data_IF_617679975040
#
_entry.id   IF_617679975040
#
_cell.length_a   1.000
_cell.length_b   1.000
_cell.length_c   1.000
_cell.angle_alpha   90.00
_cell.angle_beta   90.00
_cell.angle_gamma   90.00
#
_symmetry.space_group_name_H-M   'P 1'
#
loop_
_entity.id
_entity.type
_entity.pdbx_description
1 polymer ?
#
# COMPACT_ATOMS: atom_id res chain seq x y z
N UNK A 1 14.28 34.09 -20.22
CA UNK A 1 13.49 33.25 -19.28
C UNK A 1 14.55 32.49 -18.13
N UNK A 2 14.04 32.82 -16.81
CA UNK A 2 15.15 32.01 -16.11
C UNK A 2 13.75 31.24 -15.71
N UNK A 3 13.76 29.77 -16.35
CA UNK A 3 12.69 29.29 -16.63
C UNK A 3 11.85 28.79 -15.64
N UNK A 4 10.82 28.65 -15.36
CA UNK A 4 9.96 27.79 -14.51
C UNK A 4 10.04 26.28 -15.80
N UNK A 5 10.87 25.33 -15.65
CA UNK A 5 11.09 24.06 -16.63
C UNK A 5 9.90 24.04 -17.43
N UNK A 6 8.87 24.06 -18.46
CA UNK A 6 7.71 23.22 -18.61
C UNK A 6 7.48 22.07 -18.11
N UNK A 7 6.34 21.63 -17.57
CA UNK A 7 6.24 20.20 -17.17
C UNK A 7 5.19 19.72 -18.04
N UNK A 8 4.96 18.16 -17.99
CA UNK A 8 4.06 17.68 -18.69
C UNK A 8 2.50 18.10 -18.86
N UNK A 9 2.21 18.57 -17.23
CA UNK A 9 1.19 19.26 -16.75
C UNK A 9 1.13 20.73 -16.91
N UNK A 10 2.04 21.24 -17.43
CA UNK A 10 1.67 22.73 -17.93
C UNK A 10 0.87 23.04 -19.08
N UNK A 11 -0.08 23.68 -18.57
CA UNK A 11 -1.56 24.65 -19.54
C UNK A 11 -0.82 25.71 -20.23
N UNK A 12 -1.16 26.12 -21.19
CA UNK A 12 -1.34 27.12 -21.97
C UNK A 12 -1.58 28.26 -21.07
N UNK A 13 -2.67 28.65 -20.62
CA UNK A 13 -3.41 29.51 -19.69
C UNK A 13 -3.00 29.69 -18.40
N UNK A 14 -1.83 28.92 -17.93
CA UNK A 14 -1.08 28.63 -16.99
C UNK A 14 0.19 29.03 -16.98
N UNK A 15 0.76 29.01 -18.11
CA UNK A 15 1.89 29.74 -18.60
C UNK A 15 1.74 31.47 -19.01
N UNK A 16 0.67 31.42 -19.98
CA UNK A 16 0.07 32.74 -20.39
C UNK A 16 0.63 34.06 -19.65
N UNK A 17 0.79 34.01 -18.27
CA UNK A 17 1.28 35.19 -17.93
C UNK A 17 2.55 35.58 -17.35
N UNK A 18 3.19 34.76 -17.69
CA UNK A 18 4.60 34.49 -17.74
C UNK A 18 5.01 34.94 -18.94
N UNK A 19 4.19 34.56 -20.12
CA UNK A 19 4.82 34.50 -21.84
C UNK A 19 4.32 36.27 -21.92
N UNK A 20 3.08 36.92 -21.79
CA UNK A 20 3.01 38.60 -21.92
C UNK A 20 4.05 39.76 -20.98
N UNK A 21 4.56 39.10 -19.70
CA UNK A 21 6.09 39.63 -19.58
C UNK A 21 7.45 39.47 -20.54
N UNK A 22 7.29 38.68 -21.44
CA UNK A 22 8.21 38.53 -22.01
C UNK A 22 8.29 39.20 -23.58
N UNK A 23 8.93 39.90 -23.90
CA UNK A 23 9.24 41.01 -25.04
C UNK A 23 9.35 40.19 -26.12
N UNK A 24 9.66 39.11 -26.56
CA UNK A 24 10.18 38.54 -27.65
C UNK A 24 8.55 38.24 -28.14
N UNK A 25 7.94 37.09 -26.72
CA UNK A 25 6.62 36.94 -27.10
C UNK A 25 5.45 37.86 -27.40
N UNK A 26 5.55 39.20 -27.00
CA UNK A 26 4.31 39.75 -27.74
C UNK A 26 5.02 40.83 -28.58
N UNK A 27 5.70 40.69 -29.08
CA UNK A 27 6.47 40.85 -30.32
C UNK A 27 5.79 40.21 -31.21
N UNK A 28 6.01 38.57 -31.52
CA UNK A 28 5.53 37.53 -32.03
C UNK A 28 3.77 37.57 -32.34
N UNK A 29 3.72 38.14 -31.01
CA UNK A 29 1.76 38.23 -31.07
C UNK A 29 1.75 39.06 -31.49
N UNK A 30 1.65 40.65 -31.89
CA UNK A 30 1.59 41.07 -32.51
C UNK A 30 1.54 41.17 -33.84
N UNK A 31 2.45 40.06 -34.53
CA UNK A 31 2.82 39.45 -36.04
C UNK A 31 1.90 38.24 -36.73
N UNK A 32 1.52 37.48 -35.48
CA UNK A 32 0.48 36.39 -35.81
C UNK A 32 0.39 35.65 -34.37
N UNK A 33 -1.11 36.49 -34.29
CA UNK A 33 -2.08 36.14 -33.31
C UNK A 33 -1.75 34.59 -32.30
N UNK A 34 -2.10 33.63 -32.81
CA UNK A 34 -2.10 32.30 -33.23
C UNK A 34 -0.79 31.57 -33.00
N UNK A 35 -0.04 31.92 -33.96
CA UNK A 35 1.56 31.74 -33.99
C UNK A 35 2.52 31.20 -32.72
N UNK A 36 2.18 31.78 -30.65
CA UNK A 36 2.35 31.68 -29.99
C UNK A 36 2.27 30.13 -28.96
N UNK A 37 0.97 29.88 -29.38
CA UNK A 37 0.05 28.65 -29.02
C UNK A 37 0.68 27.79 -29.65
N UNK A 38 0.81 27.75 -31.43
CA UNK A 38 1.15 26.95 -31.84
C UNK A 38 2.65 26.20 -31.61
N UNK A 39 3.41 27.10 -31.20
CA UNK A 39 4.97 27.47 -30.80
C UNK A 39 4.67 26.52 -29.12
N UNK A 40 3.81 26.82 -28.20
CA UNK A 40 3.91 25.72 -27.36
C UNK A 40 3.26 24.76 -26.97
N UNK A 41 2.45 24.78 -28.00
CA UNK A 41 1.70 23.05 -28.57
C UNK A 41 2.62 22.19 -29.06
N UNK A 42 3.57 23.12 -30.02
CA UNK A 42 4.21 21.68 -30.54
C UNK A 42 6.06 21.47 -29.63
N UNK A 43 6.13 22.64 -28.64
CA UNK A 43 6.96 22.32 -27.90
C UNK A 43 6.45 21.37 -26.71
N UNK A 44 5.29 21.13 -26.10
CA UNK A 44 4.87 20.17 -25.37
C UNK A 44 4.45 18.96 -25.73
N UNK A 45 4.11 19.25 -27.26
CA UNK A 45 4.32 17.52 -27.98
C UNK A 45 5.71 16.96 -28.09
N UNK A 46 6.85 17.60 -28.60
CA UNK A 46 8.11 17.63 -28.32
C UNK A 46 8.38 16.89 -27.19
N UNK A 47 8.09 17.68 -26.16
CA UNK A 47 8.40 17.16 -24.25
C UNK A 47 7.89 15.98 -24.24
N UNK A 48 6.48 16.00 -24.73
CA UNK A 48 5.89 14.13 -24.58
C UNK A 48 6.17 13.38 -25.49
N UNK A 49 6.84 13.34 -26.30
CA UNK A 49 7.38 12.55 -27.23
C UNK A 49 9.48 12.08 -26.50
N UNK A 50 9.77 13.08 -26.22
CA UNK A 50 11.11 12.62 -25.70
C UNK A 50 10.70 12.14 -24.01
N UNK A 51 10.07 12.45 -23.36
CA UNK A 51 9.44 11.38 -22.68
C UNK A 51 8.67 10.04 -22.16
N UNK A 52 8.52 10.18 -23.51
CA UNK A 52 7.55 8.54 -24.41
C UNK A 52 8.94 7.72 -24.64
N UNK A 53 9.99 8.42 -25.24
CA UNK A 53 11.11 7.60 -25.82
C UNK A 53 12.02 7.74 -24.67
N UNK A 54 12.44 8.32 -23.74
CA UNK A 54 13.16 8.15 -22.24
C UNK A 54 12.44 6.63 -21.48
N UNK A 55 10.91 6.92 -21.79
CA UNK A 55 10.58 5.82 -20.80
C UNK A 55 10.70 4.32 -21.86
N UNK A 56 10.42 4.30 -23.34
CA UNK A 56 10.99 2.90 -23.55
C UNK A 56 12.73 2.58 -23.43
N UNK A 57 13.54 3.74 -23.91
CA UNK A 57 14.95 3.55 -22.88
C UNK A 57 15.10 3.21 -21.94
N UNK A 58 14.69 3.47 -20.54
CA UNK A 58 14.67 3.30 -19.65
C UNK A 58 13.41 1.31 -19.24
N UNK A 59 12.81 0.86 -19.93
CA UNK A 59 12.18 -0.15 -20.10
C UNK A 59 13.41 -1.38 -20.20
N UNK A 60 13.82 -0.87 -21.53
CA UNK A 60 15.18 -1.62 -21.92
C UNK A 60 16.25 -1.75 -21.38
N UNK A 61 16.74 -1.17 -20.42
CA UNK A 61 17.35 -0.89 -19.45
C UNK A 61 17.17 -1.73 -18.40
N UNK A 62 15.82 -1.63 -17.79
CA UNK A 62 15.21 -2.45 -16.97
C UNK A 62 15.01 -4.11 -17.26
N UNK A 63 14.45 -4.65 -18.49
CA UNK A 63 14.82 -5.38 -18.99
C UNK A 63 15.83 -6.16 -19.13
N UNK A 64 17.00 -5.53 -19.73
CA UNK A 64 18.64 -6.01 -19.79
C UNK A 64 19.19 -6.11 -18.64
N UNK A 65 19.13 -5.47 -17.42
CA UNK A 65 20.04 -5.52 -16.45
C UNK A 65 18.71 -6.63 -15.04
N UNK A 66 17.60 -6.68 -15.75
CA UNK A 66 17.28 -7.69 -14.97
C UNK A 66 16.70 -7.17 -13.69
N UNK A 67 16.76 -6.12 -13.55
CA UNK A 67 16.31 -5.13 -12.08
C UNK A 67 14.95 -5.64 -11.57
N UNK A 68 14.83 -6.26 -10.36
CA UNK A 68 13.74 -5.97 -9.47
C UNK A 68 13.19 -5.47 -8.28
N UNK A 69 12.51 -4.29 -8.65
CA UNK A 69 12.11 -3.17 -7.50
C UNK A 69 11.35 -4.32 -6.46
N UNK A 70 12.25 -4.34 -5.57
CA UNK A 70 11.84 -4.88 -4.25
C UNK A 70 11.49 -3.16 -3.05
N UNK A 71 10.27 -3.87 -2.04
CA UNK A 71 10.22 -2.84 -0.97
C UNK A 71 11.39 -1.95 -0.19
N UNK A 72 12.48 -2.47 -0.12
CA UNK A 72 13.50 -1.78 0.49
C UNK A 72 14.66 -1.57 -0.54
N UNK A 73 14.00 -1.55 -2.08
CA UNK A 73 15.28 -1.10 -2.99
C UNK A 73 15.10 0.59 -2.91
N UNK A 74 16.48 0.82 -2.99
CA UNK A 74 16.50 2.49 -3.36
C UNK A 74 16.94 2.75 -4.62
N UNK A 75 17.01 4.21 -5.14
CA UNK A 75 17.09 4.72 -6.54
C UNK A 75 18.67 4.50 -6.56
N UNK A 76 19.97 4.85 -5.43
CA UNK A 76 21.04 4.33 -5.71
C UNK A 76 21.45 3.08 -6.22
N UNK A 77 20.99 1.90 -5.29
CA UNK A 77 20.87 0.56 -5.64
C UNK A 77 20.31 0.44 -6.93
N UNK A 78 19.43 0.89 -7.23
CA UNK A 78 18.88 0.99 -8.73
C UNK A 78 19.71 0.70 -9.61
N UNK A 79 20.71 2.36 -9.48
CA UNK A 79 21.54 2.77 -10.26
C UNK A 79 22.80 2.21 -10.64
N UNK A 80 23.45 1.81 -9.50
CA UNK A 80 24.34 0.56 -9.09
C UNK A 80 24.09 -0.36 -10.32
N UNK A 81 23.11 -1.19 -9.96
CA UNK A 81 22.56 -1.92 -10.77
C UNK A 81 22.59 -1.95 -12.07
N UNK A 82 22.00 -0.74 -12.64
CA UNK A 82 21.87 -0.88 -13.62
C UNK A 82 23.00 -0.12 -14.74
N UNK A 83 24.00 0.14 -13.76
CA UNK A 83 25.50 0.99 -14.08
C UNK A 83 26.02 0.37 -15.93
N UNK A 84 26.44 -1.11 -15.32
CA UNK A 84 27.32 -1.65 -16.31
C UNK A 84 26.60 -1.94 -17.65
N UNK A 85 25.19 -2.00 -17.53
CA UNK A 85 24.10 -2.56 -18.85
C UNK A 85 24.11 -0.86 -19.43
N UNK A 86 24.22 -0.01 -18.66
CA UNK A 86 23.86 1.87 -19.12
C UNK A 86 25.23 1.98 -19.77
N UNK A 87 26.22 1.33 -19.18
CA UNK A 87 27.69 1.88 -19.71
C UNK A 87 28.10 1.39 -21.05
N UNK A 88 27.47 -0.57 -21.70
CA UNK A 88 27.29 -0.79 -22.53
C UNK A 88 26.69 -0.47 -23.86
N UNK A 89 25.59 0.05 -23.16
CA UNK A 89 24.88 0.48 -24.19
C UNK A 89 25.26 1.82 -24.51
N UNK A 90 25.52 2.73 -24.05
CA UNK A 90 25.81 4.15 -24.29
C UNK A 90 27.40 4.17 -25.10
N UNK A 91 28.34 2.69 -25.01
CA UNK A 91 29.46 2.35 -26.28
C UNK A 91 29.09 1.42 -27.40
N UNK A 92 27.83 1.47 -27.74
CA UNK A 92 27.44 0.51 -28.86
C UNK A 92 27.08 1.55 -30.15
N UNK A 93 27.54 3.05 -30.17
CA UNK A 93 27.37 4.13 -30.97
C UNK A 93 28.64 4.34 -31.43
N UNK A 94 29.14 5.17 -32.49
CA UNK A 94 30.03 5.30 -33.12
C UNK A 94 30.84 6.46 -32.45
N UNK A 95 32.20 6.55 -32.24
CA UNK A 95 33.10 7.68 -31.53
C UNK A 95 33.20 8.79 -32.36
N UNK A 96 32.74 9.75 -32.50
CA UNK A 96 32.87 11.26 -32.82
C UNK A 96 31.31 11.89 -33.54
N UNK A 97 30.43 10.77 -33.71
CA UNK A 97 29.34 11.78 -33.55
C UNK A 97 28.64 12.45 -32.50
N UNK A 98 27.66 13.98 -33.00
CA UNK A 98 27.05 14.48 -32.13
C UNK A 98 26.14 13.51 -31.05
N UNK A 99 26.43 14.10 -29.71
CA UNK A 99 25.35 12.98 -28.73
C UNK A 99 24.29 12.72 -29.26
N UNK A 100 23.94 11.70 -29.22
CA UNK A 100 22.04 11.36 -29.88
C UNK A 100 21.34 11.96 -28.35
N UNK A 101 20.20 12.03 -28.49
CA UNK A 101 19.28 12.06 -27.50
C UNK A 101 19.68 10.97 -25.93
N UNK A 102 19.15 9.81 -27.20
CA UNK A 102 19.31 8.19 -26.21
C UNK A 102 20.73 8.22 -25.94
N UNK A 103 21.89 9.10 -26.16
CA UNK A 103 23.22 8.68 -25.56
C UNK A 103 22.87 9.88 -24.19
N UNK A 104 22.81 11.03 -24.40
CA UNK A 104 22.56 11.85 -23.65
C UNK A 104 21.83 11.54 -22.35
N UNK A 105 20.66 10.85 -22.33
CA UNK A 105 20.13 9.73 -21.69
C UNK A 105 20.41 8.95 -20.64
N UNK A 106 21.72 8.14 -21.24
CA UNK A 106 22.02 6.80 -20.66
C UNK A 106 23.43 7.64 -20.19
N UNK A 107 23.87 8.68 -20.52
CA UNK A 107 25.05 9.37 -19.77
C UNK A 107 24.14 9.88 -18.47
N UNK A 108 23.86 10.32 -18.14
CA UNK A 108 22.55 11.11 -17.59
C UNK A 108 22.09 9.99 -16.00
N UNK A 109 22.25 8.89 -16.71
CA UNK A 109 21.70 7.26 -15.28
C UNK A 109 23.10 6.59 -15.12
N UNK A 110 24.25 7.63 -15.32
CA UNK A 110 25.69 7.17 -14.92
C UNK A 110 25.89 8.04 -13.37
N UNK A 111 25.38 9.34 -13.20
CA UNK A 111 25.54 9.73 -11.93
C UNK A 111 23.67 9.95 -11.63
N UNK A 112 23.86 9.91 -10.19
CA UNK A 112 22.76 10.17 -9.42
C UNK A 112 22.27 11.81 -9.64
N UNK A 113 23.47 12.56 -9.40
CA UNK A 113 22.58 14.12 -9.28
C UNK A 113 22.37 14.58 -10.93
N UNK A 114 22.35 13.41 -11.63
CA UNK A 114 22.21 14.11 -13.34
C UNK A 114 21.06 13.11 -14.07
N UNK A 115 20.37 12.13 -12.70
CA UNK A 115 19.28 11.34 -13.32
C UNK A 115 17.90 12.52 -13.83
N UNK A 116 17.23 11.58 -14.94
CA UNK A 116 16.04 12.32 -15.37
C UNK A 116 15.21 12.06 -14.52
N UNK A 117 14.35 13.28 -14.22
CA UNK A 117 13.05 13.44 -13.51
C UNK A 117 12.41 12.39 -13.82
N UNK A 118 12.24 11.93 -14.97
CA UNK A 118 11.02 10.44 -15.41
C UNK A 118 11.91 9.26 -15.10
N UNK A 119 13.09 9.59 -14.87
CA UNK A 119 13.60 7.80 -13.80
C UNK A 119 13.54 7.77 -12.83
N UNK A 120 13.16 9.02 -11.92
CA UNK A 120 13.05 9.02 -10.73
C UNK A 120 12.03 8.92 -10.28
N UNK A 121 10.68 9.94 -11.50
CA UNK A 121 8.88 9.24 -11.13
C UNK A 121 9.09 7.81 -11.52
N UNK A 122 9.23 7.69 -12.96
CA UNK A 122 9.48 5.68 -12.93
C UNK A 122 9.33 5.00 -11.66
N UNK A 123 10.82 5.44 -10.84
CA UNK A 123 11.30 4.30 -9.83
C UNK A 123 10.46 4.39 -8.52
N UNK A 124 10.01 5.92 -8.38
CA UNK A 124 9.50 6.10 -7.50
C UNK A 124 8.20 5.55 -7.24
N UNK A 125 7.51 5.53 -8.70
CA UNK A 125 5.79 5.23 -8.63
C UNK A 125 5.79 3.19 -9.05
N UNK A 126 7.27 2.59 -9.00
CA UNK A 126 7.59 1.25 -9.16
C UNK A 126 7.83 0.51 -7.73
N UNK A 127 8.78 1.36 -6.76
CA UNK A 127 8.73 0.95 -5.41
C UNK A 127 7.04 1.22 -4.53
N UNK A 128 6.29 2.50 -4.77
CA UNK A 128 5.68 2.27 -4.15
C UNK A 128 4.00 1.52 -3.97
N UNK A 129 4.44 0.76 -5.79
CA UNK A 129 3.41 -0.24 -6.20
C UNK A 129 3.88 -1.34 -4.99
N UNK A 130 5.39 -1.43 -5.41
CA UNK A 130 5.89 -2.75 -4.55
C UNK A 130 5.46 -2.79 -2.99
N UNK A 131 5.74 -1.63 -1.98
CA UNK A 131 5.17 -1.38 -0.72
C UNK A 131 3.97 -2.07 -0.90
N UNK A 132 3.14 -1.04 -1.17
CA UNK A 132 1.72 -1.15 -1.03
C UNK A 132 1.34 -2.62 -1.37
N UNK A 133 2.04 -3.76 -2.50
CA UNK A 133 1.87 -5.23 -2.27
C UNK A 133 2.49 -5.45 -1.04
N UNK A 134 3.65 -4.95 -0.55
CA UNK A 134 4.50 -5.78 0.76
C UNK A 134 3.73 -5.64 1.95
N UNK A 135 2.84 -4.28 1.77
CA UNK A 135 1.38 -3.81 3.36
C UNK A 135 0.82 -5.05 3.16
N UNK A 136 0.04 -5.00 1.96
CA UNK A 136 -1.66 -5.96 1.80
C UNK A 136 -0.89 -7.39 2.48
N UNK A 137 0.06 -7.87 1.49
CA UNK A 137 0.60 -9.39 2.29
C UNK A 137 1.00 -9.07 3.92
N UNK A 138 1.51 -8.50 4.48
CA UNK A 138 1.54 -8.19 5.94
C UNK A 138 0.42 -8.06 6.45
N UNK A 139 -0.31 -7.56 6.07
CA UNK A 139 -1.58 -7.02 6.75
C UNK A 139 -2.62 -8.32 6.66
N UNK A 140 -1.99 -9.01 5.79
CA UNK A 140 -3.04 -10.38 5.56
C UNK A 140 -2.32 -11.47 6.52
N UNK A 141 -1.09 -11.44 6.61
CA UNK A 141 0.14 -12.23 7.96
C UNK A 141 -0.87 -12.04 8.93
N UNK A 142 -0.72 -10.62 9.40
CA UNK A 142 -1.25 -10.04 10.71
C UNK A 142 -2.66 -10.06 10.93
N UNK A 143 -3.54 -10.12 10.23
CA UNK A 143 -5.13 -10.94 10.39
C UNK A 143 -4.95 -12.26 10.89
N UNK A 144 -4.37 -13.16 9.79
CA UNK A 144 -3.90 -14.86 10.02
C UNK A 144 -3.65 -14.70 11.60
N UNK A 145 -2.98 -14.59 12.43
CA UNK A 145 -2.33 -13.71 13.25
C UNK A 145 -3.11 -13.71 14.16
N UNK A 146 -3.48 -12.56 14.46
CA UNK A 146 -4.91 -12.00 15.50
C UNK A 146 -6.03 -12.92 15.44
N UNK A 147 -6.62 -13.70 13.82
CA UNK A 147 -7.55 -14.58 14.29
C UNK A 147 -7.13 -16.02 15.12
N UNK A 148 -5.88 -16.28 15.13
CA UNK A 148 -5.29 -17.04 15.34
C UNK A 148 -4.85 -16.84 17.30
N UNK A 149 -4.35 -15.69 17.12
CA UNK A 149 -4.67 -15.24 18.87
C UNK A 149 -6.03 -15.24 19.31
N UNK A 150 -7.45 -14.92 18.63
CA UNK A 150 -8.52 -14.75 19.21
C UNK A 150 -9.21 -16.26 19.38
N UNK A 151 -8.86 -17.10 18.66
CA UNK A 151 -8.84 -18.69 18.83
C UNK A 151 -8.35 -18.68 20.43
N UNK A 152 -6.97 -18.28 20.57
CA UNK A 152 -6.41 -18.60 21.78
C UNK A 152 -7.16 -17.75 22.81
N UNK A 153 -7.69 -17.05 22.68
CA UNK A 153 -8.31 -16.31 23.95
C UNK A 153 -9.49 -17.19 24.24
N UNK A 154 -10.18 -17.71 23.40
CA UNK A 154 -11.45 -18.55 23.82
C UNK A 154 -10.86 -19.84 24.61
N UNK A 155 -9.80 -20.60 24.33
CA UNK A 155 -9.39 -21.63 24.92
C UNK A 155 -8.43 -21.23 26.15
N UNK A 156 -7.55 -20.29 26.32
CA UNK A 156 -6.48 -19.96 27.20
C UNK A 156 -6.79 -18.74 27.39
N UNK A 157 -7.52 -18.24 28.66
CA UNK A 157 -7.30 -17.26 28.95
C UNK A 157 -7.89 -16.85 30.91
N UNK A 158 -7.20 -17.94 31.21
CA UNK A 158 -7.22 -18.10 33.16
C UNK A 158 -5.41 -18.44 33.55
N UNK A 159 -5.17 -18.06 34.43
CA UNK A 159 -4.34 -18.19 35.37
C UNK A 159 -3.91 -19.82 35.00
N UNK A 160 -4.62 -20.56 35.37
CA UNK A 160 -4.36 -22.01 35.42
C UNK A 160 -3.60 -22.82 33.61
N UNK A 161 -3.99 -21.81 32.62
CA UNK A 161 -3.55 -22.27 31.13
C UNK A 161 -2.07 -21.61 30.97
N UNK A 162 -1.61 -20.49 32.10
CA UNK A 162 -0.11 -20.13 32.26
C UNK A 162 0.86 -21.22 31.66
N UNK A 163 0.64 -22.33 32.44
CA UNK A 163 1.28 -23.83 32.10
C UNK A 163 1.50 -24.42 31.25
N UNK A 164 0.58 -24.28 30.25
CA UNK A 164 -0.09 -25.37 29.21
C UNK A 164 1.25 -25.10 27.84
N UNK A 165 2.09 -26.05 27.64
CA UNK A 165 3.19 -26.20 27.15
C UNK A 165 2.78 -26.23 25.16
N UNK A 166 3.10 -25.74 24.41
CA UNK A 166 2.88 -25.42 22.85
C UNK A 166 2.39 -27.19 22.69
N UNK A 167 3.06 -27.86 23.12
CA UNK A 167 2.75 -29.38 22.44
C UNK A 167 1.40 -29.78 22.59
N UNK A 168 0.78 -29.58 23.95
CA UNK A 168 -0.27 -29.81 24.30
C UNK A 168 -1.49 -28.69 23.99
N UNK A 169 -1.04 -27.80 23.69
CA UNK A 169 -2.15 -26.95 22.96
C UNK A 169 -2.03 -26.92 21.30
N UNK A 170 -0.97 -27.15 20.70
CA UNK A 170 -1.31 -27.56 19.18
C UNK A 170 -2.16 -29.34 19.00
N UNK A 171 -2.61 -29.71 19.96
CA UNK A 171 -3.24 -31.12 19.57
C UNK A 171 -4.71 -30.45 19.83
N UNK A 172 -4.76 -29.79 20.48
CA UNK A 172 -6.21 -29.35 20.78
C UNK A 172 -6.45 -28.12 19.85
N UNK A 173 -5.78 -27.33 19.28
CA UNK A 173 -5.76 -26.16 17.93
C UNK A 173 -5.74 -26.85 16.58
N UNK A 174 -4.86 -27.88 16.58
CA UNK A 174 -4.65 -28.16 15.03
C UNK A 174 -5.49 -28.19 14.38
N UNK A 175 -7.00 -28.54 14.81
CA UNK A 175 -7.88 -29.06 13.53
C UNK A 175 -8.88 -27.70 13.45
N UNK A 176 -8.41 -26.59 13.76
CA UNK A 176 -9.06 -25.35 13.92
C UNK A 176 -8.40 -23.93 12.13
N UNK A 177 -9.75 -24.15 11.50
CA UNK A 177 -9.00 -23.08 10.54
C UNK A 177 -8.25 -22.26 10.65
N UNK A 178 -8.19 -21.03 11.59
CA UNK A 178 -7.11 -20.48 12.44
C UNK A 178 -5.81 -21.04 12.40
N UNK A 179 -5.53 -21.76 12.95
CA UNK A 179 -4.12 -22.70 13.09
C UNK A 179 -3.63 -23.62 11.85
N UNK A 180 -4.50 -23.57 11.09
CA UNK A 180 -4.21 -23.92 9.35
C UNK A 180 -3.77 -23.29 8.43
N UNK A 181 -4.59 -21.73 8.80
CA UNK A 181 -4.39 -20.43 7.85
C UNK A 181 -2.94 -19.94 8.35
N UNK A 182 -2.34 -20.16 9.29
CA UNK A 182 -1.37 -19.48 9.91
C UNK A 182 -0.12 -20.15 9.18
N UNK A 183 -0.18 -21.14 8.36
CA UNK A 183 0.67 -21.74 7.65
C UNK A 183 2.05 -22.58 8.50
N UNK A 184 3.14 -21.54 8.92
CA UNK A 184 3.91 -21.62 9.82
C UNK A 184 4.11 -20.89 10.96
N UNK A 185 4.45 -20.76 11.97
CA UNK A 185 5.09 -19.80 12.89
C UNK A 185 3.85 -19.73 14.35
N UNK A 186 2.72 -20.78 14.16
CA UNK A 186 2.14 -20.89 14.70
C UNK A 186 2.24 -20.83 16.37
N UNK A 187 3.38 -21.41 17.08
CA UNK A 187 4.26 -21.99 18.03
C UNK A 187 4.54 -20.40 18.53
N UNK A 188 5.21 -19.56 17.66
CA UNK A 188 5.79 -18.50 18.30
C UNK A 188 4.49 -17.46 18.44
N UNK A 189 3.77 -17.44 17.25
CA UNK A 189 1.99 -16.39 18.26
C UNK A 189 1.86 -17.02 19.51
N UNK A 190 1.97 -18.56 19.80
CA UNK A 190 0.88 -18.87 20.58
C UNK A 190 2.03 -18.43 21.80
N UNK A 191 3.52 -18.74 22.01
CA UNK A 191 4.20 -17.93 23.09
C UNK A 191 4.08 -16.61 23.35
N UNK A 192 3.89 -15.77 22.43
CA UNK A 192 3.32 -14.47 22.13
C UNK A 192 2.77 -13.93 23.38
N UNK A 193 1.52 -14.87 22.49
CA UNK A 193 0.22 -15.02 23.30
C UNK A 193 0.16 -15.25 24.84
N UNK A 194 1.04 -16.52 25.44
CA UNK A 194 1.20 -16.63 26.67
C UNK A 194 1.77 -15.36 27.64
N UNK A 195 2.88 -15.06 26.86
CA UNK A 195 3.68 -13.87 27.35
C UNK A 195 2.65 -12.55 27.57
N UNK A 196 1.88 -11.91 26.87
CA UNK A 196 0.96 -11.03 27.01
C UNK A 196 -0.19 -11.91 28.22
N UNK A 197 -0.43 -12.91 28.54
CA UNK A 197 -1.50 -13.56 29.57
C UNK A 197 -1.16 -13.07 30.36
N UNK A 198 0.44 -13.46 30.75
CA UNK A 198 1.24 -13.79 32.14
C UNK A 198 0.83 -12.22 31.99
N UNK A 199 1.59 -11.11 31.56
CA UNK A 199 1.55 -9.84 32.04
C UNK A 199 0.54 -9.21 32.30
N UNK A 200 -0.56 -9.44 31.91
CA UNK A 200 -2.25 -9.20 31.91
C UNK A 200 -2.33 -9.59 33.76
N UNK A 201 -2.37 -10.99 33.86
CA UNK A 201 -2.21 -11.57 35.09
C UNK A 201 -1.46 -11.01 36.41
N UNK A 202 -0.48 -10.74 35.85
CA UNK A 202 0.18 -9.74 36.75
C UNK A 202 0.01 -8.48 36.87
N UNK A 203 -0.30 -7.77 36.43
CA UNK A 203 -1.00 -6.61 36.29
C UNK A 203 -2.36 -6.73 37.32
N UNK A 204 -3.26 -7.83 37.27
CA UNK A 204 -4.56 -7.71 37.79
C UNK A 204 -4.01 -8.17 39.29
N UNK A 205 -2.91 -8.74 39.21
CA UNK A 205 -2.40 -9.25 40.79
C UNK A 205 -2.35 -7.62 41.32
N UNK A 206 -1.29 -7.09 41.12
CA UNK A 206 -0.72 -6.07 41.29
C UNK A 206 -1.92 -5.02 41.72
N UNK A 207 -2.60 -4.63 40.79
CA UNK A 207 -3.75 -3.60 41.17
C UNK A 207 -4.76 -3.85 42.18
N UNK A 208 -4.76 -5.66 42.80
CA UNK A 208 -5.92 -6.13 43.32
C UNK A 208 -4.96 -5.68 44.45
N UNK A 209 -3.90 -5.89 44.80
CA UNK A 209 -3.27 -5.59 46.31
C UNK A 209 -2.51 -4.20 46.30
N UNK A 210 -2.76 -3.30 45.67
CA UNK A 210 -3.00 -1.63 45.73
C UNK A 210 -4.45 -1.43 46.26
N UNK A 211 -5.39 -2.59 45.95
CA UNK A 211 -6.80 -1.65 46.25
C UNK A 211 -6.77 -2.43 48.00
N UNK A 212 -6.28 -3.60 47.81
CA UNK A 212 -6.19 -4.48 49.23
C UNK A 212 -5.47 -3.65 49.98
N UNK A 213 -4.43 -2.81 49.98
CA UNK A 213 -3.47 -1.95 50.66
C UNK A 213 -3.88 -1.17 51.27
N UNK A 214 -5.06 -0.36 50.63
CA UNK A 214 -6.07 0.73 50.57
C UNK A 214 -7.35 0.53 51.76
N UNK A 215 -7.64 -0.40 51.28
CA UNK A 215 -8.75 -0.71 52.40
C UNK A 215 -8.74 -1.33 53.62
N UNK A 216 -7.98 -0.43 54.61
CA UNK A 216 -8.03 -0.76 56.15
C UNK A 216 -8.73 0.07 57.13
N UNK A 217 -10.05 -0.63 58.00
CA UNK A 217 -11.00 0.58 58.25
C UNK A 217 -9.98 0.92 59.75
N UNK A 218 -10.14 1.97 60.68
CA UNK A 218 -9.99 1.80 61.81
C UNK A 218 -11.09 1.51 62.22
N UNK A 219 -11.08 0.20 63.95
CA UNK A 219 -12.19 0.27 64.34
C UNK A 219 -11.98 1.17 65.57
N UNK A 220 -13.39 1.46 66.05
CA UNK A 220 -14.04 2.14 66.99
C UNK A 220 -15.53 1.47 66.88
N UNK A 221 -15.42 1.20 68.41
CA UNK A 221 -16.61 0.84 69.36
C UNK A 221 -18.31 1.28 69.11
N UNK A 222 -18.98 0.59 69.07
CA UNK A 222 -20.75 0.43 69.24
C UNK A 222 -21.21 1.83 69.82
N UNK A 223 -22.12 2.58 69.43
CA UNK A 223 -23.65 2.26 70.30
C UNK A 223 -25.06 2.34 69.37
N UNK A 224 -25.93 1.25 69.61
CA UNK A 224 -27.62 1.17 68.83
C UNK A 224 -28.11 2.42 69.84
N UNK A 225 -28.96 2.77 69.92
CA UNK A 225 -30.11 1.77 69.44
C UNK A 225 -31.33 2.38 68.14
N UNK A 226 -32.66 1.48 67.81
CA UNK A 226 -34.08 1.37 67.66
C UNK A 226 -34.87 2.81 66.81
N UNK A 227 -35.15 2.32 65.74
CA UNK A 227 -36.57 2.22 65.23
C UNK A 227 -37.02 1.82 63.66
N UNK A 228 -38.01 0.83 63.50
CA UNK A 228 -39.30 0.72 63.42
C UNK A 228 -39.57 1.38 61.64
N UNK A 229 -40.24 0.22 61.22
CA UNK A 229 -41.35 0.55 60.11
C UNK A 229 -41.00 0.85 58.74
N UNK A 230 -41.76 -0.48 58.48
CA UNK A 230 -42.50 -0.78 57.03
C UNK A 230 -42.55 0.24 56.12
N UNK A 231 -42.31 0.10 54.11
CA UNK A 231 -43.47 -0.23 53.68
C UNK A 231 -43.03 0.07 51.77
N UNK A 232 -43.49 -1.42 51.70
CA UNK A 232 -43.61 -1.25 50.42
C UNK A 232 -43.73 -0.16 49.11
N UNK A 233 -43.23 -1.12 47.87
CA UNK A 233 -43.59 -1.03 46.87
C UNK A 233 -43.38 -0.80 45.69
N UNK A 234 -42.77 -1.92 44.47
CA UNK A 234 -43.50 -2.43 43.42
C UNK A 234 -44.00 -1.46 42.28
N UNK A 235 -43.23 -1.51 41.42
CA UNK A 235 -43.50 -1.42 39.95
C UNK A 235 -42.47 -1.76 39.10
N UNK A 236 -42.14 -3.06 37.90
CA UNK A 236 -43.45 -3.42 36.97
C UNK A 236 -42.77 -2.41 35.91
N UNK A 237 -42.40 -3.59 34.95
CA UNK A 237 -42.42 -3.47 33.65
C UNK A 237 -42.29 -2.41 32.85
N UNK A 238 -41.10 -2.95 31.23
CA UNK A 238 -41.40 -2.91 30.21
C UNK A 238 -40.12 -3.69 29.94
N UNK A 239 -39.64 -4.67 28.90
CA UNK A 239 -39.87 -5.20 28.04
C UNK A 239 -40.84 -4.55 26.58
N UNK A 240 -40.37 -5.29 25.94
CA UNK A 240 -40.61 -5.48 23.97
C UNK A 240 -40.42 -4.48 23.50
N UNK A 241 -39.83 -4.43 22.29
CA UNK A 241 -40.07 -5.29 21.09
C UNK A 241 -38.82 -5.18 20.14
N UNK A 242 -38.85 -6.33 19.36
CA UNK A 242 -37.89 -6.68 18.01
C UNK A 242 -38.06 -5.46 16.62
N UNK A 243 -36.70 -5.49 16.14
CA UNK A 243 -36.88 -5.59 14.48
C UNK A 243 -35.76 -5.92 14.31
N UNK A 244 -35.11 -7.27 13.97
CA UNK A 244 -36.22 -8.35 12.56
C UNK A 244 -36.18 -7.15 11.09
N UNK A 245 -35.08 -7.39 10.55
CA UNK A 245 -35.79 -7.48 9.18
C UNK A 245 -34.97 -8.42 8.36
N UNK A 246 -35.49 -9.15 7.62
CA UNK A 246 -34.68 -10.32 6.81
C UNK A 246 -34.87 -9.36 5.42
N UNK A 247 -34.18 -10.48 4.58
CA UNK A 247 -34.32 -10.24 2.79
C UNK A 247 -34.02 -8.86 2.37
N UNK A 248 -33.23 -8.89 1.31
CA UNK A 248 -33.16 -9.36 -0.22
C UNK A 248 -32.58 -9.89 -0.36
N UNK A 249 -32.88 -10.79 -1.32
CA UNK A 249 -31.43 -12.02 -2.22
C UNK A 249 -31.95 -11.37 -4.02
N UNK A 250 -31.12 -10.58 -4.85
CA UNK A 250 -31.07 -10.73 -6.25
C UNK A 250 -30.09 -10.99 -7.10
N UNK A 251 -29.81 -12.14 -7.24
CA UNK A 251 -29.31 -12.81 -8.07
C UNK A 251 -29.76 -12.26 -9.88
N UNK A 252 -28.87 -11.35 -10.03
CA UNK A 252 -28.82 -11.22 -11.46
C UNK A 252 -27.95 -11.83 -12.59
N UNK A 253 -28.20 -13.20 -13.15
CA UNK A 253 -27.74 -13.25 -14.09
C UNK A 253 -28.88 -12.56 -15.64
N UNK A 254 -27.76 -11.89 -16.21
CA UNK A 254 -28.17 -11.37 -17.40
C UNK A 254 -27.00 -11.10 -18.63
N UNK A 255 -26.70 -12.30 -19.36
CA UNK A 255 -26.46 -12.08 -20.81
C UNK A 255 -26.60 -11.63 -21.46
N UNK A 256 -25.84 -10.62 -22.29
CA UNK A 256 -25.80 -10.18 -23.52
C UNK A 256 -24.86 -10.54 -24.28
N UNK A 257 -25.40 -11.74 -25.29
CA UNK A 257 -24.28 -12.20 -26.12
C UNK A 257 -24.37 -11.23 -27.70
N UNK A 258 -23.31 -11.34 -28.60
CA UNK A 258 -23.02 -11.48 -29.81
C UNK A 258 -22.10 -10.16 -30.60
N UNK A 259 -21.12 -10.35 -30.35
CA UNK A 259 -20.63 -10.36 -32.07
C UNK A 259 -18.93 -10.73 -32.22
N UNK A 260 -19.41 -12.25 -32.47
CA UNK A 260 -18.15 -13.01 -33.08
C UNK A 260 -18.18 -12.84 -34.61
N UNK A 261 -16.84 -11.73 -34.85
CA UNK A 261 -17.03 -11.70 -36.52
C UNK A 261 -16.04 -13.26 -37.02
N UNK A 262 -16.71 -13.59 -37.53
CA UNK A 262 -15.82 -15.15 -38.32
C UNK A 262 -15.34 -14.21 -39.76
N UNK A 263 -13.68 -14.27 -39.72
CA UNK A 263 -13.36 -14.13 -41.08
C UNK A 263 -12.19 -15.04 -41.46
N UNK A 264 -12.83 -16.39 -41.90
CA UNK A 264 -12.37 -17.31 -42.92
C UNK A 264 -11.01 -17.52 -42.91
N UNK A 265 -10.36 -18.30 -42.29
CA UNK A 265 -9.35 -19.20 -42.57
C UNK A 265 -9.96 -19.44 -44.58
N UNK A 266 -8.29 -19.32 -45.15
CA UNK A 266 -8.37 -20.07 -46.22
C UNK A 266 -7.80 -21.35 -46.02
N UNK A 267 -8.53 -22.25 -46.58
CA UNK A 267 -7.75 -23.58 -46.69
C UNK A 267 -7.06 -23.20 -47.93
N UNK A 268 -5.78 -23.63 -48.15
CA UNK A 268 -4.93 -23.55 -48.82
C UNK A 268 -4.78 -25.52 -49.20
N UNK A 269 -5.57 -26.11 -50.12
CA UNK A 269 -5.13 -26.85 -51.01
C UNK A 269 -5.50 -27.04 -51.76
N UNK A 270 -4.16 -27.84 -52.85
CA UNK A 270 -4.48 -27.68 -54.57
C UNK A 270 -4.95 -28.94 -54.60
N UNK A 271 -5.65 -29.39 -55.84
CA UNK A 271 -4.84 -30.54 -56.83
C UNK A 271 -5.11 -29.80 -58.62
N UNK A 272 -4.47 -30.58 -59.48
CA UNK A 272 -3.59 -31.45 -59.79
C UNK A 272 -2.42 -31.09 -59.57
#
# INVERSE_FOLDING_TARGET
VAAKRLTTASRWRECWAGYEANATYCELKKLHSGMPRDIFEGVMDRLHDALRDERSWLKHVVARAEFVVKYNSTLSLFLQHIHDTVAKLGLEDEPGAVPTPRQSFFASLLDEATVPPSVVEWFQGAHARELERYQRMESERMKKVEAFEEMLMEYYFRSDHLTTSWDQARVEVQHRSAYRALDDGAEVAFQQYMQKLQKKMESLTKSRKTVDATEQPPATEEARPTSRSTSRSNKKKKRDDRSRSEEDRKRSKKSSSKKSSKKKHKRSRSPP
#
